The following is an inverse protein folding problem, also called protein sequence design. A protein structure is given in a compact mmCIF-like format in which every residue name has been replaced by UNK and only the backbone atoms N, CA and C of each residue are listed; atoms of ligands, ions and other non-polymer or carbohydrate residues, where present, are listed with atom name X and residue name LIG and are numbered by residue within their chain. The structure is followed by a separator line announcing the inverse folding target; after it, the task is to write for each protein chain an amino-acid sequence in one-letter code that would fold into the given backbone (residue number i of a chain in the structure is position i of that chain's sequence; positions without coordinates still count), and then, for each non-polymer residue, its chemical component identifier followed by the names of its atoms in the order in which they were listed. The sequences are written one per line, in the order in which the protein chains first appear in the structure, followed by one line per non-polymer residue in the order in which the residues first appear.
data_IF_458069586269
#
_entry.id   IF_458069586269
#
_cell.length_a   1.000
_cell.length_b   1.000
_cell.length_c   1.000
_cell.angle_alpha   90.00
_cell.angle_beta   90.00
_cell.angle_gamma   90.00
#
_symmetry.space_group_name_H-M   'P 1'
#
loop_
_entity.id
_entity.type
_entity.pdbx_description
1 polymer ?
#
# COMPACT_ATOMS: atom_id res chain seq x y z
N UNK A 1 18.96 48.90 7.58
CA UNK A 1 18.40 47.68 6.53
C UNK A 1 18.28 46.60 7.54
N UNK A 2 17.03 46.25 7.84
CA UNK A 2 16.69 46.01 8.79
C UNK A 2 15.47 44.14 8.06
N UNK A 3 16.06 43.22 7.61
CA UNK A 3 15.56 42.78 7.19
C UNK A 3 14.81 40.90 8.05
N UNK A 4 13.36 41.45 8.57
CA UNK A 4 12.83 40.27 9.67
C UNK A 4 12.66 39.08 8.89
N UNK A 5 13.19 38.07 9.39
CA UNK A 5 12.96 36.13 9.06
C UNK A 5 11.54 36.12 9.40
N UNK A 6 10.31 35.88 8.83
CA UNK A 6 9.03 35.38 9.24
C UNK A 6 9.59 33.66 9.54
N UNK A 7 9.39 33.29 10.40
CA UNK A 7 8.68 31.45 10.88
C UNK A 7 7.83 31.36 10.36
N UNK A 8 7.42 30.41 9.29
CA UNK A 8 6.29 29.81 9.02
C UNK A 8 6.36 28.34 9.73
N UNK A 9 5.64 27.89 10.61
CA UNK A 9 5.27 26.66 11.58
C UNK A 9 4.70 25.56 10.20
N UNK A 10 5.22 24.96 10.07
CA UNK A 10 4.25 23.38 9.22
C UNK A 10 3.76 22.44 10.59
N UNK A 11 2.63 22.75 10.59
CA UNK A 11 1.69 21.77 11.31
C UNK A 11 1.88 20.02 10.81
N UNK A 12 2.02 19.36 11.22
CA UNK A 12 1.78 17.96 10.80
C UNK A 12 0.48 17.69 11.94
N UNK A 13 -0.76 17.30 10.45
CA UNK A 13 -1.97 16.75 10.72
C UNK A 13 -2.27 15.69 10.21
N UNK A 14 -2.03 14.03 10.71
CA UNK A 14 -2.06 12.87 10.63
C UNK A 14 -3.20 12.72 9.81
N UNK A 15 -3.17 11.95 9.07
CA UNK A 15 -4.48 11.26 8.40
C UNK A 15 -4.18 9.69 8.64
N UNK A 16 -5.09 9.30 9.37
CA UNK A 16 -6.01 8.09 9.71
C UNK A 16 -6.66 7.37 8.69
N UNK A 17 -5.70 5.98 8.06
CA UNK A 17 -6.62 5.01 7.66
C UNK A 17 -7.71 4.09 8.37
N UNK A 18 -8.84 4.22 7.58
CA UNK A 18 -9.54 2.87 8.01
C UNK A 18 -9.55 2.02 7.61
N UNK A 19 -9.46 0.88 8.38
CA UNK A 19 -9.08 -0.69 7.77
C UNK A 19 -9.80 -1.32 6.82
N UNK A 20 -9.22 -2.38 6.09
CA UNK A 20 -9.73 -3.40 5.29
C UNK A 20 -9.57 -4.97 5.46
N UNK A 21 -11.28 -4.88 6.16
CA UNK A 21 -11.47 -6.79 6.77
C UNK A 21 -12.37 -6.66 5.50
N UNK A 22 -11.87 -8.15 4.76
CA UNK A 22 -12.56 -9.58 4.54
C UNK A 22 -11.86 -9.87 3.60
N UNK A 23 -10.94 -11.41 4.17
CA UNK A 23 -10.45 -12.33 3.36
C UNK A 23 -11.84 -12.83 2.39
N UNK A 24 -11.45 -13.83 1.10
CA UNK A 24 -11.92 -14.79 1.33
C UNK A 24 -11.20 -15.89 -0.23
N UNK A 25 -10.57 -16.89 0.48
CA UNK A 25 -10.16 -17.94 0.01
C UNK A 25 -10.56 -18.16 -1.93
N UNK A 26 -9.54 -18.76 -2.30
CA UNK A 26 -8.99 -19.34 -3.63
C UNK A 26 -9.27 -20.44 -3.27
N UNK A 27 -9.67 -21.35 -4.49
CA UNK A 27 -9.71 -23.22 -4.74
C UNK A 27 -9.70 -22.90 -6.14
N UNK A 28 -8.90 -23.27 -6.74
CA UNK A 28 -8.93 -24.12 -7.91
C UNK A 28 -9.08 -25.43 -8.46
N UNK A 29 -9.55 -26.10 -9.76
CA UNK A 29 -9.49 -27.08 -10.15
C UNK A 29 -10.91 -27.76 -10.90
N UNK A 30 -10.90 -27.74 -12.34
CA UNK A 30 -11.38 -29.16 -13.15
C UNK A 30 -12.62 -29.51 -12.91
N UNK A 31 -13.26 -29.50 -14.48
CA UNK A 31 -14.59 -30.42 -14.44
C UNK A 31 -13.87 -31.82 -15.66
N UNK A 32 -14.71 -33.04 -15.33
CA UNK A 32 -14.38 -34.16 -16.00
C UNK A 32 -14.60 -35.14 -15.20
N UNK A 33 -15.36 -36.55 -15.98
CA UNK A 33 -15.35 -36.73 -17.05
C UNK A 33 -16.41 -37.95 -17.34
N UNK A 34 -17.22 -38.51 -17.83
CA UNK A 34 -17.84 -39.36 -18.04
C UNK A 34 -19.45 -39.82 -17.95
N UNK A 35 -19.91 -40.96 -18.83
CA UNK A 35 -19.90 -41.63 -19.95
C UNK A 35 -21.43 -41.74 -20.42
N UNK A 36 -22.08 -42.06 -21.64
CA UNK A 36 -21.45 -41.98 -22.88
C UNK A 36 -22.48 -41.83 -24.13
N UNK A 37 -22.15 -41.36 -25.49
CA UNK A 37 -21.29 -42.12 -26.38
C UNK A 37 -22.90 -43.13 -26.96
N UNK A 38 -23.12 -43.15 -27.73
CA UNK A 38 -22.42 -43.37 -28.88
C UNK A 38 -23.15 -43.07 -30.46
N UNK A 39 -22.77 -42.40 -31.76
CA UNK A 39 -22.99 -42.85 -33.24
C UNK A 39 -24.22 -43.79 -33.48
N UNK A 40 -24.80 -43.58 -34.83
CA UNK A 40 -24.50 -42.69 -36.20
C UNK A 40 -25.81 -42.47 -36.83
N UNK A 41 -25.99 -41.20 -37.64
CA UNK A 41 -25.39 -40.86 -39.01
C UNK A 41 -26.34 -41.38 -40.48
N UNK A 42 -26.28 -40.29 -41.15
CA UNK A 42 -26.60 -40.62 -42.98
C UNK A 42 -28.28 -40.40 -42.24
N UNK A 43 -29.00 -39.42 -43.13
CA UNK A 43 -28.85 -39.22 -44.70
C UNK A 43 -29.37 -39.20 -45.68
N UNK A 44 -30.68 -38.48 -46.13
CA UNK A 44 -30.65 -37.98 -47.14
C UNK A 44 -32.37 -38.96 -48.22
N UNK A 45 -32.57 -37.69 -49.62
CA UNK A 45 -33.62 -38.57 -50.49
C UNK A 45 -35.27 -38.87 -49.94
N UNK A 46 -36.17 -37.93 -50.49
CA UNK A 46 -36.98 -37.60 -51.24
C UNK A 46 -36.98 -38.51 -52.12
N UNK A 47 -38.09 -39.49 -52.72
CA UNK A 47 -39.02 -38.85 -53.18
C UNK A 47 -40.29 -39.35 -53.42
N UNK A 48 -41.79 -38.66 -53.72
CA UNK A 48 -42.92 -39.28 -54.57
C UNK A 48 -43.00 -40.24 -55.37
N UNK A 49 -43.91 -41.19 -55.83
CA UNK A 49 -44.46 -41.36 -57.29
C UNK A 49 -45.81 -42.50 -56.54
N UNK A 50 -46.99 -42.51 -57.82
CA UNK A 50 -48.39 -43.03 -57.94
C UNK A 50 -47.56 -44.89 -58.77
N UNK A 51 -48.28 -45.61 -58.53
CA UNK A 51 -48.57 -46.85 -59.59
C UNK A 51 -49.65 -47.58 -59.84
N UNK A 52 -50.35 -47.31 -60.61
CA UNK A 52 -51.61 -47.80 -61.35
C UNK A 52 -51.26 -49.50 -61.70
N UNK A 53 -52.30 -50.03 -61.91
CA UNK A 53 -52.49 -51.58 -62.62
C UNK A 53 -52.75 -52.57 -62.12
N UNK A 54 -54.10 -53.03 -62.13
CA UNK A 54 -54.21 -53.68 -63.63
C UNK A 54 -53.96 -55.05 -63.96
N UNK A 55 -54.95 -56.22 -64.43
CA UNK A 55 -55.10 -57.41 -65.39
C UNK A 55 -54.79 -58.51 -64.26
N UNK A 56 -55.60 -59.96 -64.22
CA UNK A 56 -56.60 -60.30 -65.66
C UNK A 56 -56.54 -61.89 -65.52
N UNK A 57 -58.19 -61.50 -66.12
CA UNK A 57 -58.65 -63.40 -66.20
C UNK A 57 -57.49 -63.72 -66.60
N UNK A 58 -57.77 -65.63 -66.91
CA UNK A 58 -59.07 -66.16 -67.85
C UNK A 58 -59.52 -67.25 -67.49
N UNK A 59 -60.79 -67.95 -68.18
CA UNK A 59 -61.33 -68.83 -69.32
C UNK A 59 -61.55 -70.33 -68.83
N UNK A 60 -62.84 -70.17 -68.92
CA UNK A 60 -63.93 -71.26 -69.88
C UNK A 60 -63.60 -72.99 -69.26
N UNK A 61 -64.64 -74.14 -69.80
CA UNK A 61 -65.53 -73.79 -70.52
C UNK A 61 -66.99 -74.11 -69.96
N UNK A 62 -68.07 -73.78 -70.76
CA UNK A 62 -69.02 -74.95 -71.40
C UNK A 62 -69.44 -75.65 -71.39
N UNK A 63 -71.06 -75.81 -71.56
CA UNK A 63 -71.76 -77.13 -71.06
C UNK A 63 -73.42 -76.69 -70.99
N UNK A 64 -74.12 -76.59 -72.63
CA UNK A 64 -75.24 -77.21 -73.07
C UNK A 64 -76.53 -77.19 -72.35
N UNK A 65 -77.30 -76.95 -73.03
CA UNK A 65 -79.12 -76.89 -73.76
C UNK A 65 -79.60 -77.55 -72.37
N UNK A 66 -80.64 -77.21 -71.73
CA UNK A 66 -81.95 -77.99 -70.89
C UNK A 66 -82.98 -77.00 -71.25
N UNK A 67 -83.65 -77.43 -71.41
CA UNK A 67 -85.66 -76.68 -71.42
C UNK A 67 -86.08 -76.53 -70.43
N UNK A 68 -86.25 -75.58 -70.35
CA UNK A 68 -87.48 -74.32 -69.68
C UNK A 68 -89.50 -75.74 -69.78
N UNK A 69 -89.26 -76.53 -68.71
CA UNK A 69 -90.55 -76.95 -68.42
C UNK A 69 -91.47 -76.02 -67.56
N UNK A 70 -92.51 -75.51 -68.47
CA UNK A 70 -93.34 -74.88 -68.02
C UNK A 70 -94.26 -75.01 -67.06
N UNK A 71 -94.08 -76.34 -66.15
CA UNK A 71 -94.79 -76.79 -65.06
C UNK A 71 -93.90 -76.47 -63.38
N UNK A 72 -92.80 -75.75 -63.35
CA UNK A 72 -92.55 -75.18 -61.81
C UNK A 72 -92.17 -74.31 -61.25
N UNK A 73 -93.57 -73.22 -62.00
CA UNK A 73 -93.60 -72.07 -61.57
C UNK A 73 -95.17 -72.64 -60.77
N UNK A 74 -94.57 -73.14 -59.78
CA UNK A 74 -95.58 -73.20 -58.45
C UNK A 74 -94.76 -72.51 -57.46
N UNK A 75 -95.01 -71.66 -56.26
CA UNK A 75 -94.18 -71.12 -55.11
C UNK A 75 -94.15 -72.40 -54.06
N UNK A 76 -92.80 -72.78 -54.06
CA UNK A 76 -92.57 -74.08 -53.26
C UNK A 76 -92.68 -73.36 -51.83
N UNK A 77 -94.12 -73.37 -51.28
CA UNK A 77 -93.88 -72.56 -49.46
C UNK A 77 -93.20 -73.66 -48.75
N UNK A 78 -91.77 -73.02 -48.38
CA UNK A 78 -91.16 -73.39 -47.20
C UNK A 78 -91.63 -72.76 -46.00
N UNK A 79 -92.59 -73.70 -45.27
CA UNK A 79 -92.34 -73.46 -44.61
C UNK A 79 -91.10 -72.64 -43.76
N UNK A 80 -90.52 -71.33 -43.77
CA UNK A 80 -89.75 -71.21 -42.93
C UNK A 80 -90.75 -71.09 -41.50
N UNK A 81 -89.75 -71.87 -40.69
CA UNK A 81 -90.59 -71.94 -39.12
C UNK A 81 -90.42 -70.82 -38.23
N UNK A 82 -91.56 -70.27 -37.69
CA UNK A 82 -92.15 -68.94 -37.43
C UNK A 82 -91.24 -68.94 -36.20
N UNK A 83 -90.21 -69.52 -35.68
CA UNK A 83 -89.16 -69.30 -34.57
C UNK A 83 -88.11 -68.74 -35.41
N UNK A 84 -87.69 -68.84 -36.39
CA UNK A 84 -86.26 -68.75 -37.23
C UNK A 84 -86.45 -67.40 -38.21
N UNK A 85 -87.83 -66.44 -38.69
CA UNK A 85 -88.11 -65.62 -38.60
C UNK A 85 -87.99 -64.29 -37.35
N UNK A 86 -88.62 -64.88 -36.24
CA UNK A 86 -88.04 -64.04 -34.64
C UNK A 86 -86.83 -64.17 -34.38
N UNK A 87 -86.23 -64.92 -34.62
CA UNK A 87 -84.68 -65.44 -34.51
C UNK A 87 -83.85 -64.04 -34.82
N UNK A 88 -84.32 -64.12 -36.80
CA UNK A 88 -83.76 -63.00 -37.59
C UNK A 88 -83.88 -61.81 -37.28
N UNK A 89 -85.07 -61.11 -36.88
CA UNK A 89 -85.67 -60.13 -36.31
C UNK A 89 -84.93 -59.71 -35.04
N UNK A 90 -85.27 -60.19 -33.93
CA UNK A 90 -84.42 -60.33 -32.81
C UNK A 90 -82.62 -59.89 -32.98
N UNK A 91 -82.22 -60.56 -33.53
CA UNK A 91 -80.78 -60.32 -34.15
C UNK A 91 -80.81 -59.31 -34.91
N UNK A 92 -81.97 -58.88 -35.86
CA UNK A 92 -81.45 -57.73 -36.43
C UNK A 92 -81.84 -56.16 -35.56
N UNK A 93 -82.97 -56.44 -34.69
CA UNK A 93 -82.85 -55.37 -33.64
C UNK A 93 -81.33 -55.53 -32.82
N UNK A 94 -81.45 -56.39 -32.40
CA UNK A 94 -79.77 -56.87 -31.73
C UNK A 94 -78.57 -55.73 -32.72
N UNK A 95 -78.52 -56.00 -33.60
CA UNK A 95 -77.45 -54.91 -34.71
C UNK A 95 -77.45 -53.77 -34.67
N UNK A 96 -79.53 -53.44 -34.96
CA UNK A 96 -79.50 -52.09 -35.05
C UNK A 96 -79.10 -51.37 -33.67
N UNK A 97 -79.84 -51.93 -32.58
CA UNK A 97 -79.06 -51.44 -31.14
C UNK A 97 -78.00 -51.42 -31.08
N UNK A 98 -76.46 -52.33 -31.61
CA UNK A 98 -75.55 -52.43 -31.16
C UNK A 98 -74.78 -51.23 -32.46
N UNK A 99 -75.18 -51.09 -33.54
CA UNK A 99 -75.07 -50.07 -34.46
C UNK A 99 -75.15 -48.80 -33.72
N UNK A 100 -76.72 -48.35 -33.22
CA UNK A 100 -76.83 -47.07 -32.44
C UNK A 100 -75.80 -46.74 -31.66
N UNK A 101 -75.30 -47.69 -30.94
CA UNK A 101 -74.28 -47.53 -29.95
C UNK A 101 -73.06 -47.71 -30.53
N UNK A 102 -72.49 -48.15 -31.50
CA UNK A 102 -71.15 -47.73 -32.84
C UNK A 102 -71.63 -46.56 -33.03
N UNK A 103 -72.43 -45.67 -33.46
CA UNK A 103 -72.64 -44.58 -33.56
C UNK A 103 -72.39 -43.27 -32.66
N UNK A 104 -72.94 -43.83 -31.36
CA UNK A 104 -73.36 -42.85 -30.49
C UNK A 104 -71.67 -42.70 -29.66
N UNK A 105 -70.67 -44.13 -29.92
CA UNK A 105 -69.08 -44.13 -29.76
C UNK A 105 -68.36 -42.97 -30.72
N UNK A 106 -68.98 -43.49 -32.00
CA UNK A 106 -68.48 -42.75 -33.22
C UNK A 106 -68.40 -41.46 -32.78
N UNK A 107 -69.12 -40.89 -32.51
CA UNK A 107 -69.83 -39.30 -32.62
C UNK A 107 -69.19 -38.78 -30.93
N UNK A 108 -68.84 -39.67 -29.76
CA UNK A 108 -68.07 -39.54 -29.09
C UNK A 108 -66.64 -39.63 -29.00
N UNK A 109 -66.00 -40.36 -29.76
CA UNK A 109 -64.74 -40.40 -30.22
C UNK A 109 -64.40 -38.91 -30.84
N UNK A 110 -65.30 -38.73 -31.67
CA UNK A 110 -65.04 -37.99 -33.04
C UNK A 110 -65.20 -36.07 -32.10
N UNK A 111 -65.88 -36.25 -30.94
CA UNK A 111 -66.20 -34.93 -29.73
C UNK A 111 -64.64 -34.94 -29.22
N UNK A 112 -64.17 -36.09 -28.73
CA UNK A 112 -62.98 -36.37 -28.30
C UNK A 112 -61.74 -35.97 -29.08
N UNK A 113 -61.56 -36.25 -30.04
CA UNK A 113 -60.57 -36.32 -30.92
C UNK A 113 -60.46 -34.81 -31.34
N UNK A 114 -62.01 -33.91 -31.60
CA UNK A 114 -61.83 -32.68 -31.66
C UNK A 114 -61.32 -31.52 -30.57
N UNK A 115 -61.94 -31.84 -28.97
CA UNK A 115 -61.08 -31.50 -27.98
C UNK A 115 -59.74 -31.58 -27.72
N UNK A 116 -59.35 -32.93 -28.01
CA UNK A 116 -58.01 -32.94 -28.00
C UNK A 116 -57.19 -32.02 -29.20
N UNK A 117 -58.06 -31.87 -30.47
CA UNK A 117 -57.39 -31.05 -30.95
C UNK A 117 -57.43 -29.50 -30.96
N UNK A 118 -58.21 -28.93 -30.19
CA UNK A 118 -58.28 -27.82 -29.12
C UNK A 118 -57.26 -27.68 -28.48
N UNK A 119 -57.06 -28.37 -27.71
CA UNK A 119 -56.51 -28.65 -26.23
C UNK A 119 -55.40 -28.56 -26.58
N UNK A 120 -54.86 -29.17 -28.09
CA UNK A 120 -53.30 -29.10 -28.71
C UNK A 120 -52.94 -27.95 -29.56
N UNK A 121 -53.98 -27.24 -29.83
CA UNK A 121 -53.85 -25.85 -30.08
C UNK A 121 -53.89 -24.60 -29.56
N UNK A 122 -54.31 -24.92 -28.25
CA UNK A 122 -54.31 -23.92 -27.44
C UNK A 122 -52.90 -24.29 -26.28
N UNK A 123 -52.35 -25.53 -26.09
CA UNK A 123 -51.16 -25.80 -26.00
C UNK A 123 -50.05 -25.62 -26.85
N UNK A 124 -50.10 -25.03 -27.80
CA UNK A 124 -49.38 -24.65 -29.15
C UNK A 124 -49.22 -23.24 -28.90
N UNK A 125 -50.27 -22.68 -28.83
CA UNK A 125 -50.27 -21.10 -28.72
C UNK A 125 -49.73 -20.72 -27.35
N UNK A 126 -50.19 -21.50 -26.47
CA UNK A 126 -49.83 -20.96 -25.06
C UNK A 126 -47.98 -21.13 -24.87
N UNK A 127 -47.03 -21.84 -25.50
CA UNK A 127 -46.36 -22.22 -26.24
C UNK A 127 -45.53 -21.53 -26.42
N UNK A 128 -46.05 -21.04 -27.55
CA UNK A 128 -45.81 -19.73 -28.12
C UNK A 128 -45.40 -18.85 -27.73
N UNK A 129 -46.81 -18.13 -26.89
CA UNK A 129 -46.58 -17.02 -26.20
C UNK A 129 -45.61 -17.04 -25.01
N UNK A 130 -45.34 -18.38 -24.44
CA UNK A 130 -44.42 -18.72 -23.23
C UNK A 130 -42.69 -18.40 -23.61
N UNK A 131 -42.84 -18.44 -25.06
CA UNK A 131 -41.43 -18.45 -25.67
C UNK A 131 -41.28 -16.93 -26.18
N UNK A 132 -42.04 -16.58 -26.72
CA UNK A 132 -42.17 -15.12 -27.04
C UNK A 132 -42.24 -14.00 -25.62
N UNK A 133 -42.29 -14.61 -24.72
CA UNK A 133 -42.32 -13.97 -23.25
C UNK A 133 -41.17 -14.07 -22.27
N UNK A 134 -40.51 -15.27 -23.16
CA UNK A 134 -39.10 -15.00 -22.47
C UNK A 134 -38.42 -13.90 -22.71
N UNK A 135 -38.37 -13.13 -21.13
CA UNK A 135 -37.95 -12.23 -20.66
C UNK A 135 -36.78 -11.60 -21.60
N UNK A 136 -37.35 -10.25 -22.09
CA UNK A 136 -35.64 -9.55 -22.40
C UNK A 136 -35.15 -9.17 -21.39
N UNK A 137 -35.60 -8.94 -20.23
CA UNK A 137 -35.43 -9.01 -18.78
C UNK A 137 -34.19 -9.14 -18.32
N UNK A 138 -33.95 -10.34 -18.28
CA UNK A 138 -32.36 -11.02 -17.77
C UNK A 138 -31.33 -10.52 -18.47
N UNK A 139 -31.50 -10.52 -19.97
CA UNK A 139 -30.39 -10.44 -21.10
C UNK A 139 -30.01 -8.49 -20.70
N UNK A 140 -30.80 -7.33 -20.08
CA UNK A 140 -30.73 -5.92 -19.78
C UNK A 140 -30.17 -6.06 -18.32
N UNK A 141 -30.26 -7.19 -17.52
CA UNK A 141 -29.73 -7.08 -15.99
C UNK A 141 -28.48 -7.38 -16.46
N UNK A 142 -28.01 -8.46 -17.23
CA UNK A 142 -26.85 -9.46 -17.57
C UNK A 142 -25.93 -8.03 -18.24
N UNK A 143 -26.53 -7.06 -19.30
CA UNK A 143 -25.58 -7.03 -19.75
C UNK A 143 -25.26 -5.15 -18.73
N UNK A 144 -26.65 -5.35 -17.93
CA UNK A 144 -26.18 -4.11 -16.96
C UNK A 144 -24.83 -4.46 -15.95
N UNK A 145 -24.83 -5.93 -15.56
CA UNK A 145 -23.95 -6.55 -14.80
C UNK A 145 -22.55 -6.34 -15.63
N UNK A 146 -22.71 -6.40 -17.00
CA UNK A 146 -21.30 -6.65 -17.65
C UNK A 146 -20.73 -5.36 -17.55
N UNK A 147 -21.20 -4.34 -18.08
CA UNK A 147 -21.03 -3.09 -17.88
C UNK A 147 -20.43 -2.92 -16.84
N UNK A 148 -21.27 -2.65 -15.32
CA UNK A 148 -20.76 -2.53 -13.94
C UNK A 148 -19.47 -3.31 -13.51
N UNK A 149 -19.30 -4.44 -14.52
CA UNK A 149 -17.78 -5.09 -14.11
C UNK A 149 -16.72 -4.59 -14.82
N UNK A 150 -17.33 -4.10 -16.07
CA UNK A 150 -15.96 -3.34 -17.04
C UNK A 150 -15.25 -1.99 -16.61
N UNK A 151 -16.19 -1.50 -16.06
CA UNK A 151 -16.10 0.10 -15.14
C UNK A 151 -15.31 -0.26 -14.22
N UNK A 152 -16.01 -1.45 -13.15
CA UNK A 152 -15.01 -1.70 -12.13
C UNK A 152 -13.48 -1.90 -12.47
N UNK A 153 -13.15 -2.86 -13.44
CA UNK A 153 -12.16 -3.63 -13.83
C UNK A 153 -11.36 -1.82 -14.20
N UNK A 154 -11.87 -1.22 -14.94
CA UNK A 154 -11.34 0.37 -15.65
C UNK A 154 -10.71 0.84 -14.17
N UNK A 155 -11.28 1.06 -13.38
CA UNK A 155 -11.65 2.12 -12.25
C UNK A 155 -10.21 0.95 -10.98
N UNK A 156 -10.22 -0.07 -11.21
CA UNK A 156 -9.06 -0.68 -10.50
C UNK A 156 -7.93 -0.42 -11.39
N UNK A 157 -7.77 -0.94 -12.64
CA UNK A 157 -6.46 -0.57 -13.65
C UNK A 157 -6.44 1.12 -13.19
N UNK A 158 -6.93 1.96 -13.41
CA UNK A 158 -6.45 3.73 -12.76
C UNK A 158 -6.37 3.98 -11.43
N UNK A 159 -6.81 3.18 -10.39
CA UNK A 159 -6.32 2.90 -9.05
C UNK A 159 -4.76 2.32 -8.97
N UNK A 160 -4.80 1.42 -9.63
CA UNK A 160 -3.52 0.80 -9.77
C UNK A 160 -2.24 1.84 -10.86
N UNK A 161 -3.03 2.56 -11.75
CA UNK A 161 -1.91 3.11 -12.10
C UNK A 161 -1.26 4.15 -11.27
N UNK A 162 -2.25 4.93 -10.58
CA UNK A 162 -2.73 6.58 -9.65
C UNK A 162 -1.07 5.75 -8.69
N UNK A 163 -1.85 4.35 -7.94
CA UNK A 163 -0.67 4.00 -6.78
C UNK A 163 0.95 3.70 -7.20
N UNK A 164 0.82 3.82 -8.59
CA UNK A 164 2.32 3.73 -9.23
C UNK A 164 2.73 5.14 -9.38
N UNK A 165 1.98 6.58 -10.03
CA UNK A 165 2.23 7.48 -10.03
C UNK A 165 2.82 8.22 -8.79
N UNK A 166 1.79 7.50 -7.66
CA UNK A 166 2.18 8.16 -6.38
C UNK A 166 3.41 7.73 -5.53
N UNK A 167 3.68 6.79 -5.41
CA UNK A 167 4.48 5.73 -5.61
C UNK A 167 6.24 6.30 -5.99
N UNK A 168 6.15 6.53 -7.53
CA UNK A 168 7.10 7.16 -8.23
C UNK A 168 7.00 8.36 -7.75
N UNK A 169 6.61 9.55 -7.43
CA UNK A 169 6.51 10.46 -7.07
C UNK A 169 7.00 10.68 -5.73
N UNK A 170 6.59 10.04 -4.95
CA UNK A 170 7.22 9.91 -3.57
C UNK A 170 8.56 9.36 -3.74
N UNK A 171 8.86 8.55 -4.54
CA UNK A 171 10.47 7.95 -4.61
C UNK A 171 11.37 9.26 -5.10
N UNK A 172 10.80 10.09 -6.27
CA UNK A 172 11.74 11.11 -6.59
C UNK A 172 11.42 12.31 -5.73
N UNK A 173 10.74 12.40 -4.35
CA UNK A 173 10.67 13.45 -3.39
C UNK A 173 11.69 13.10 -2.26
N UNK A 174 11.70 11.72 -1.98
CA UNK A 174 12.51 11.33 -1.07
C UNK A 174 14.02 11.34 -2.22
N UNK A 175 14.10 11.66 -3.04
CA UNK A 175 15.70 11.43 -3.66
C UNK A 175 15.81 12.92 -3.54
N UNK A 176 15.23 13.97 -3.80
CA UNK A 176 15.07 15.08 -3.76
C UNK A 176 15.47 15.69 -1.89
N UNK A 177 15.00 14.92 -1.48
CA UNK A 177 15.14 14.95 0.33
C UNK A 177 16.75 14.58 0.38
N UNK A 178 17.22 13.19 0.37
CA UNK A 178 18.67 12.84 0.80
C UNK A 178 19.37 13.73 -0.25
N UNK A 179 19.15 14.18 -1.40
CA UNK A 179 20.20 15.38 -2.00
C UNK A 179 20.14 16.72 -1.08
N UNK A 180 19.63 17.14 -0.59
CA UNK A 180 19.37 18.46 0.06
C UNK A 180 19.98 18.03 1.49
N UNK A 181 19.72 16.69 2.51
CA UNK A 181 20.42 16.64 3.50
C UNK A 181 22.00 16.42 3.07
N UNK A 182 22.45 15.90 2.22
CA UNK A 182 23.67 15.78 1.51
C UNK A 182 24.44 16.99 1.20
N UNK A 183 23.38 18.32 0.10
CA UNK A 183 24.02 19.36 0.25
C UNK A 183 24.43 20.04 1.80
N UNK A 184 23.50 19.92 2.54
CA UNK A 184 23.49 20.68 3.91
C UNK A 184 24.44 20.23 4.43
N UNK A 185 25.17 18.77 4.28
CA UNK A 185 25.98 18.11 5.00
C UNK A 185 27.10 18.53 4.30
N UNK A 186 27.46 18.71 3.03
CA UNK A 186 28.47 19.05 1.87
C UNK A 186 28.91 20.27 2.60
N UNK A 187 27.58 21.56 2.67
CA UNK A 187 27.96 22.69 2.78
C UNK A 187 28.80 22.98 4.55
N UNK A 188 27.89 22.10 5.69
CA UNK A 188 28.12 22.59 6.69
C UNK A 188 29.73 21.63 6.92
N UNK A 189 30.39 21.08 6.19
CA UNK A 189 31.78 20.29 6.09
C UNK A 189 32.60 21.50 5.83
N UNK A 190 31.83 21.83 4.02
CA UNK A 190 32.91 23.58 4.03
C UNK A 190 33.38 24.92 4.72
N UNK A 191 32.02 24.71 5.20
CA UNK A 191 31.80 25.98 5.98
C UNK A 191 32.38 25.77 7.64
N UNK A 192 33.12 24.42 8.19
CA UNK A 192 33.51 24.15 9.16
C UNK A 192 35.46 24.12 8.35
N UNK A 193 35.56 23.98 7.33
CA UNK A 193 37.25 23.90 7.15
C UNK A 193 37.36 25.30 6.82
N UNK A 194 36.36 26.30 6.25
CA UNK A 194 36.48 27.66 5.73
C UNK A 194 36.94 28.44 7.26
N UNK A 195 35.61 27.67 8.45
CA UNK A 195 36.03 28.62 9.99
C UNK A 195 38.00 28.04 10.47
N UNK A 196 38.46 26.72 10.00
CA UNK A 196 39.57 26.41 10.31
C UNK A 196 40.55 27.16 9.89
N UNK A 197 40.31 27.04 8.29
CA UNK A 197 41.00 27.80 7.55
C UNK A 197 41.26 29.64 8.21
N UNK A 198 40.42 30.00 8.63
CA UNK A 198 40.25 31.31 8.84
C UNK A 198 41.19 31.22 9.83
N UNK A 199 40.82 30.46 10.89
CA UNK A 199 41.86 31.04 12.38
C UNK A 199 43.55 30.30 12.24
N UNK A 200 43.43 29.69 10.97
CA UNK A 200 45.21 29.56 10.55
C UNK A 200 45.73 30.67 10.16
N UNK A 201 44.48 31.09 8.97
CA UNK A 201 45.01 32.71 8.28
C UNK A 201 45.66 33.71 9.87
N UNK A 202 44.55 33.68 10.06
CA UNK A 202 44.57 34.59 11.81
C UNK A 202 45.93 34.82 12.52
N UNK A 203 46.39 32.96 12.52
CA UNK A 203 47.15 32.71 13.45
C UNK A 203 48.48 32.99 12.66
N UNK A 204 48.36 32.85 11.36
CA UNK A 204 49.57 33.38 10.54
C UNK A 204 49.95 34.86 10.30
N UNK A 205 48.65 35.45 10.74
CA UNK A 205 48.96 36.75 10.29
C UNK A 205 49.58 37.22 11.37
N UNK A 206 49.05 36.84 12.52
CA UNK A 206 49.65 37.43 14.07
C UNK A 206 51.40 37.14 14.07
N UNK A 207 51.86 36.33 13.73
CA UNK A 207 52.87 35.84 13.61
C UNK A 207 54.01 36.28 12.85
N UNK A 208 53.26 36.42 11.64
CA UNK A 208 53.58 37.30 10.58
C UNK A 208 53.92 38.84 11.24
N UNK A 209 53.06 39.44 12.03
CA UNK A 209 53.19 40.85 12.19
C UNK A 209 54.57 40.81 14.10
N UNK A 210 54.46 39.58 14.60
CA UNK A 210 54.94 39.69 15.59
C UNK A 210 57.06 39.62 15.03
N UNK A 211 56.90 38.63 13.60
CA UNK A 211 57.97 38.66 13.18
C UNK A 211 58.81 39.99 12.51
N UNK A 212 57.66 40.90 12.11
CA UNK A 212 57.72 42.12 11.26
C UNK A 212 58.57 43.08 12.55
N UNK A 213 57.87 42.92 13.59
CA UNK A 213 57.93 44.20 14.88
C UNK A 213 59.17 43.75 15.10
N UNK A 214 59.64 42.44 15.69
CA UNK A 214 61.37 41.94 15.83
C UNK A 214 62.46 42.48 14.91
N UNK A 215 61.70 42.20 13.28
CA UNK A 215 62.58 42.83 12.27
C UNK A 215 63.27 44.58 12.33
N UNK A 216 61.98 45.02 12.26
CA UNK A 216 61.85 46.69 13.02
C UNK A 216 62.45 46.89 14.33
N UNK A 217 62.29 46.21 15.40
CA UNK A 217 63.05 46.49 16.53
C UNK A 217 64.64 46.80 16.57
N UNK A 218 65.56 45.49 15.52
CA UNK A 218 66.21 45.19 15.31
C UNK A 218 67.16 46.20 13.76
N UNK A 219 66.39 46.70 13.28
CA UNK A 219 66.15 47.46 12.50
C UNK A 219 66.60 48.73 13.09
N UNK A 220 66.39 49.17 13.73
CA UNK A 220 65.91 50.44 15.15
C UNK A 220 67.23 50.56 15.92
N UNK A 221 68.41 49.23 15.75
CA UNK A 221 68.88 48.95 16.94
C UNK A 221 70.28 48.96 15.85
N UNK A 222 69.60 48.57 14.80
CA UNK A 222 70.64 48.72 13.94
C UNK A 222 71.11 50.49 13.40
N UNK A 223 70.01 51.08 12.98
CA UNK A 223 70.33 52.42 12.80
C UNK A 223 70.84 52.99 14.11
N UNK A 224 70.60 52.84 15.26
CA UNK A 224 70.61 53.12 16.40
C UNK A 224 72.84 53.05 16.60
N UNK A 225 73.08 51.97 16.53
CA UNK A 225 74.67 51.52 16.58
C UNK A 225 75.41 52.38 15.45
N UNK A 226 74.55 52.41 14.07
CA UNK A 226 75.26 53.49 13.04
C UNK A 226 74.95 54.65 13.43
N UNK A 227 74.34 55.17 13.82
CA UNK A 227 74.39 56.89 14.48
C UNK A 227 75.34 56.86 15.29
N UNK A 228 75.37 56.13 16.57
CA UNK A 228 76.26 56.11 17.87
C UNK A 228 77.66 56.26 17.27
N UNK A 229 78.19 55.19 16.15
CA UNK A 229 79.72 54.61 15.59
C UNK A 229 80.13 56.07 15.05
N UNK A 230 78.90 56.70 14.59
CA UNK A 230 79.60 58.01 13.55
C UNK A 230 79.71 59.06 13.98
N UNK A 231 78.41 59.27 15.18
CA UNK A 231 78.84 60.35 16.19
C UNK A 231 80.19 60.20 17.20
N UNK A 232 80.77 58.98 17.70
CA UNK A 232 81.96 58.26 18.34
C UNK A 232 82.95 59.17 17.58
N UNK A 233 83.02 58.38 16.27
CA UNK A 233 84.33 59.08 15.23
C UNK A 233 83.98 60.24 14.55
N UNK A 234 82.97 61.31 15.02
CA UNK A 234 83.35 62.67 14.45
C UNK A 234 83.98 63.18 15.63
N UNK A 235 83.55 63.07 16.82
CA UNK A 235 83.69 63.07 18.21
C UNK A 235 85.42 63.07 17.97
N UNK A 236 85.90 61.64 17.96
CA UNK A 236 87.25 61.18 17.70
C UNK A 236 88.17 62.25 16.73
N UNK A 237 87.13 62.63 15.67
CA UNK A 237 87.95 63.11 14.68
C UNK A 237 88.04 64.57 15.08
N UNK A 238 87.28 65.17 15.81
CA UNK A 238 87.23 66.38 16.75
C UNK A 238 88.33 66.68 17.43
N UNK A 239 88.31 65.78 17.89
CA UNK A 239 89.42 65.67 19.11
C UNK A 239 91.09 65.52 18.28
N UNK A 240 91.16 65.25 17.09
CA UNK A 240 92.21 65.03 16.51
C UNK A 240 92.20 66.46 15.75
N UNK A 241 91.12 67.04 15.49
CA UNK A 241 91.27 68.40 14.80
C UNK A 241 91.79 69.44 15.36
N UNK A 242 91.39 69.48 17.06
CA UNK A 242 91.78 70.46 18.08
C UNK A 242 92.54 70.21 18.41
N UNK A 243 93.72 69.11 18.53
CA UNK A 243 94.74 68.99 18.92
C UNK A 243 95.52 69.76 18.13
N UNK A 244 95.44 69.65 16.29
CA UNK A 244 96.01 69.96 15.25
C UNK A 244 96.28 71.36 15.37
N UNK A 245 95.34 71.74 15.85
CA UNK A 245 95.23 73.66 16.14
C UNK A 245 95.58 74.02 17.60
N UNK A 246 96.82 73.64 18.06
CA UNK A 246 97.47 74.26 18.87
C UNK A 246 97.86 76.02 18.19
N UNK A 247 96.37 76.55 18.92
CA UNK A 247 96.81 77.96 18.97
C UNK A 247 97.97 78.30 19.26
N UNK A 248 99.17 79.38 18.75
CA UNK A 248 100.18 80.04 19.25
C UNK A 248 99.15 81.05 19.97
N UNK A 249 98.83 81.12 21.25
CA UNK A 249 98.41 82.16 22.56
C UNK A 249 99.12 83.58 22.45
N UNK A 250 98.73 84.89 22.47
CA UNK A 250 99.34 85.59 22.50
C UNK A 250 99.14 85.83 23.40
N UNK A 251 99.70 85.77 25.08
CA UNK A 251 99.47 85.51 25.90
C UNK A 251 99.66 87.11 26.59
N UNK A 252 98.83 88.22 26.85
CA UNK A 252 98.96 89.48 26.87
C UNK A 252 97.89 89.78 27.81
N UNK A 253 97.19 89.18 27.86
CA UNK A 253 95.93 89.60 28.99
C UNK A 253 96.04 89.35 30.46
N UNK A 254 95.59 90.08 31.51
CA UNK A 254 96.02 89.46 32.85
C UNK A 254 94.50 88.82 33.26
N UNK A 255 94.49 87.82 33.44
CA UNK A 255 93.70 86.95 33.16
C UNK A 255 93.18 87.01 35.52
N UNK A 256 91.94 87.21 35.12
CA UNK A 256 91.14 87.09 36.70
C UNK A 256 91.16 85.67 37.37
N UNK A 257 91.93 85.06 37.37
CA UNK A 257 91.99 83.74 37.90
C UNK A 257 90.75 83.22 38.74
N UNK A 258 90.65 84.40 39.59
CA UNK A 258 89.39 84.11 40.65
C UNK A 258 88.39 83.68 40.39
N UNK A 259 88.25 84.76 39.17
CA UNK A 259 86.65 84.66 38.25
C UNK A 259 86.46 83.45 37.08
N UNK A 260 87.47 82.79 36.66
CA UNK A 260 88.04 81.53 36.03
C UNK A 260 87.29 80.32 37.00
N UNK A 261 88.22 80.44 37.89
CA UNK A 261 87.64 79.22 39.03
C UNK A 261 86.86 79.49 39.73
N UNK A 262 86.01 80.14 40.21
CA UNK A 262 84.45 80.63 40.59
C UNK A 262 83.80 79.63 39.03
N UNK A 263 83.67 80.04 38.04
CA UNK A 263 83.50 79.97 36.91
C UNK A 263 83.66 78.34 36.78
N UNK A 264 84.26 77.68 36.41
CA UNK A 264 84.88 76.46 36.71
C UNK A 264 84.01 75.54 37.73
N UNK A 265 83.92 75.75 38.93
CA UNK A 265 83.55 75.41 39.82
C UNK A 265 82.17 75.31 40.25
N UNK A 266 81.32 76.83 39.50
CA UNK A 266 79.84 76.11 39.41
C UNK A 266 79.39 75.62 37.80
N UNK A 267 80.30 75.69 37.11
CA UNK A 267 80.08 74.46 35.95
C UNK A 267 80.53 72.63 36.72
N UNK A 268 81.47 72.49 37.67
CA UNK A 268 80.85 71.24 38.05
C UNK A 268 80.38 70.90 38.60
N UNK A 269 79.65 72.10 39.53
CA UNK A 269 78.58 71.78 40.64
C UNK A 269 77.29 71.43 39.37
N UNK A 270 76.79 72.56 38.33
CA UNK A 270 76.18 72.22 37.24
C UNK A 270 76.17 70.76 36.88
N UNK A 271 77.16 70.92 36.66
CA UNK A 271 77.21 68.72 36.00
C UNK A 271 76.84 67.74 36.65
N UNK A 272 77.21 67.88 38.16
CA UNK A 272 77.26 67.11 39.25
C UNK A 272 76.11 67.03 39.69
N UNK A 273 75.23 68.23 39.38
CA UNK A 273 73.83 68.39 40.19
C UNK A 273 73.03 67.74 38.84
N UNK A 274 73.28 68.19 37.17
CA UNK A 274 72.49 67.26 35.97
C UNK A 274 72.46 65.75 36.28
N UNK A 275 74.02 65.45 35.88
CA UNK A 275 73.81 63.95 36.65
C UNK A 275 73.52 63.12 37.72
N UNK A 276 73.30 64.39 38.74
CA UNK A 276 72.53 63.56 39.99
C UNK A 276 70.68 63.50 39.67
N UNK A 277 69.91 64.58 38.75
CA UNK A 277 69.18 64.88 38.23
C UNK A 277 68.47 63.99 37.49
N UNK A 278 69.49 63.59 36.63
CA UNK A 278 69.40 62.65 35.89
C UNK A 278 69.15 61.28 36.14
N UNK A 279 69.67 60.96 36.80
CA UNK A 279 69.99 59.42 37.72
C UNK A 279 68.72 59.32 38.53
N UNK A 280 68.30 60.37 39.47
CA UNK A 280 66.80 60.48 40.07
C UNK A 280 65.65 60.28 39.13
N UNK A 281 65.93 61.16 37.93
CA UNK A 281 64.80 60.52 36.76
C UNK A 281 64.55 59.62 36.14
N UNK A 282 65.90 58.86 36.11
CA UNK A 282 66.04 57.12 35.45
C UNK A 282 65.50 56.44 36.15
N UNK A 283 65.38 56.85 37.86
CA UNK A 283 65.22 55.40 38.61
C UNK A 283 63.93 55.51 38.98
N UNK A 284 63.17 56.79 38.90
CA UNK A 284 61.78 57.70 39.16
C UNK A 284 61.04 56.47 37.87
N UNK A 285 61.61 56.94 36.08
CA UNK A 285 61.03 56.52 34.88
C UNK A 285 60.87 54.83 35.30
N UNK A 286 62.28 54.36 35.91
CA UNK A 286 62.06 52.86 35.99
C UNK A 286 61.32 51.87 37.14
N UNK A 287 61.05 52.74 38.02
CA UNK A 287 60.61 52.36 38.99
C UNK A 287 58.52 52.85 38.69
N UNK A 288 58.59 53.27 38.00
CA UNK A 288 57.34 54.20 37.48
C UNK A 288 56.86 52.44 36.34
N UNK A 289 58.08 52.68 35.69
CA UNK A 289 57.71 51.23 34.20
C UNK A 289 57.32 49.61 34.83
N UNK A 290 57.91 49.59 35.82
CA UNK A 290 58.00 48.19 37.01
C UNK A 290 57.14 47.74 37.96
N UNK A 291 56.12 49.58 38.61
CA UNK A 291 55.23 49.29 38.85
C UNK A 291 53.67 49.45 38.06
N UNK A 292 53.71 50.01 37.13
CA UNK A 292 52.56 49.82 35.70
C UNK A 292 52.74 48.05 35.16
N UNK A 293 53.98 47.47 35.03
CA UNK A 293 54.50 46.55 34.39
C UNK A 293 54.10 45.41 35.61
N UNK A 294 54.14 45.39 37.06
CA UNK A 294 53.70 44.41 38.00
C UNK A 294 51.73 44.55 37.83
N UNK A 295 51.30 46.06 37.91
CA UNK A 295 49.87 46.25 37.74
C UNK A 295 49.23 45.49 36.38
N UNK A 296 50.40 45.56 35.24
CA UNK A 296 49.80 45.06 33.98
C UNK A 296 49.22 43.21 34.62
N UNK A 297 50.35 42.72 35.02
CA UNK A 297 50.54 41.27 35.35
C UNK A 297 49.50 40.87 36.42
N UNK A 298 49.35 41.83 37.64
CA UNK A 298 48.12 41.59 38.10
C UNK A 298 46.74 41.30 37.61
N UNK A 299 46.50 42.44 36.63
CA UNK A 299 45.61 42.18 35.92
C UNK A 299 45.14 40.97 35.10
N UNK A 300 46.06 40.59 34.08
CA UNK A 300 46.14 40.06 33.14
C UNK A 300 45.96 38.22 34.58
N UNK A 301 46.44 38.26 35.35
CA UNK A 301 46.51 37.10 36.44
C UNK A 301 44.97 36.96 36.67
N UNK A 302 44.28 38.38 37.17
CA UNK A 302 42.63 38.60 37.75
C UNK A 302 41.76 38.03 36.72
N UNK A 303 42.27 38.37 35.19
CA UNK A 303 41.26 38.42 33.93
C UNK A 303 41.22 36.24 33.40
N UNK A 304 42.47 36.06 33.60
CA UNK A 304 42.69 34.87 33.35
C UNK A 304 42.07 33.75 35.19
N UNK A 305 41.92 34.23 35.52
CA UNK A 305 41.13 33.48 36.62
C UNK A 305 39.87 33.90 36.36
N UNK A 306 39.02 34.89 36.18
CA UNK A 306 37.81 35.12 35.63
C UNK A 306 37.45 34.22 34.76
N UNK A 307 38.38 34.25 33.51
CA UNK A 307 38.07 33.29 32.54
C UNK A 307 38.16 31.86 33.07
N UNK A 308 39.06 31.53 33.59
CA UNK A 308 39.09 30.08 34.18
C UNK A 308 37.48 29.99 34.93
N UNK A 309 37.18 30.83 35.89
CA UNK A 309 36.15 30.76 36.48
C UNK A 309 34.74 30.41 35.55
N UNK A 310 34.58 31.29 34.51
CA UNK A 310 33.73 31.39 33.62
C UNK A 310 33.19 30.31 32.63
N UNK A 311 34.66 29.37 32.39
CA UNK A 311 35.15 28.10 31.71
C UNK A 311 34.44 27.13 33.00
N UNK A 312 34.99 27.33 34.37
CA UNK A 312 33.87 26.15 34.51
C UNK A 312 32.68 26.42 35.07
N UNK A 313 32.07 27.38 34.93
CA UNK A 313 30.79 28.00 34.84
C UNK A 313 29.82 27.14 34.10
N UNK A 314 30.52 27.41 32.26
CA UNK A 314 30.07 26.63 31.36
C UNK A 314 29.92 25.29 31.50
N UNK A 315 31.29 24.74 31.96
CA UNK A 315 31.45 22.71 31.87
C UNK A 315 30.29 22.62 33.17
N UNK A 316 30.29 23.43 34.08
CA UNK A 316 28.63 23.27 34.82
C UNK A 316 27.61 22.84 34.39
N UNK A 317 26.97 24.24 33.69
CA UNK A 317 25.98 23.87 32.73
C UNK A 317 25.83 22.81 31.64
N UNK A 318 26.88 22.68 31.21
CA UNK A 318 27.06 21.86 30.30
C UNK A 318 26.63 20.26 30.42
N UNK A 319 27.60 19.84 31.65
CA UNK A 319 27.54 18.42 32.73
C UNK A 319 25.82 18.15 33.10
N UNK A 320 25.25 19.57 33.16
CA UNK A 320 23.47 19.54 34.07
C UNK A 320 23.37 19.41 32.60
N UNK A 321 23.36 19.97 31.86
CA UNK A 321 22.72 19.64 30.05
C UNK A 321 22.52 18.43 29.67
N UNK A 322 23.61 18.13 30.29
CA UNK A 322 24.04 16.44 29.57
C UNK A 322 23.45 15.31 30.45
N UNK A 323 23.36 15.38 31.93
CA UNK A 323 22.64 14.39 32.52
C UNK A 323 21.06 14.81 32.64
N UNK A 324 20.89 16.25 32.49
CA UNK A 324 19.78 16.03 32.02
C UNK A 324 18.55 15.29 30.73
N UNK A 325 19.40 15.51 29.85
CA UNK A 325 19.37 15.11 28.21
C UNK A 325 18.92 13.21 28.79
N UNK A 326 20.61 13.06 29.56
CA UNK A 326 20.36 11.38 29.58
C UNK A 326 18.93 10.33 30.24
N UNK A 327 19.13 11.59 31.81
CA UNK A 327 17.58 11.34 32.25
C UNK A 327 16.18 11.16 30.92
N UNK A 328 15.96 12.33 30.45
CA UNK A 328 14.90 11.97 29.66
C UNK A 328 15.05 11.14 28.29
N UNK A 329 16.45 10.81 28.02
CA UNK A 329 16.87 9.03 27.04
C UNK A 329 15.50 8.69 28.19
N UNK A 330 16.68 8.06 29.30
CA UNK A 330 16.00 7.04 30.13
C UNK A 330 14.72 6.72 30.44
N UNK A 331 14.27 7.82 30.65
CA UNK A 331 12.14 8.03 30.78
C UNK A 331 11.44 7.44 29.70
N UNK A 332 12.49 8.23 28.46
CA UNK A 332 11.52 7.75 27.06
C UNK A 332 11.99 5.96 26.45
N UNK A 333 12.84 5.85 26.70
CA UNK A 333 13.43 3.99 26.48
C UNK A 333 12.85 3.56 27.41
N UNK A 334 11.94 3.78 28.83
CA UNK A 334 11.27 3.35 29.83
C UNK A 334 10.16 3.35 29.46
N UNK A 335 9.57 4.03 28.86
CA UNK A 335 8.14 4.55 28.24
C UNK A 335 7.80 3.51 26.76
N UNK A 336 8.57 3.57 26.26
CA UNK A 336 8.77 2.74 24.88
C UNK A 336 8.49 1.02 25.41
N UNK A 337 9.72 0.67 26.21
CA UNK A 337 9.87 -0.24 26.55
C UNK A 337 8.08 -1.31 26.87
N UNK A 338 7.41 0.05 28.73
CA UNK A 338 6.02 -0.10 29.05
C UNK A 338 5.26 -0.33 27.55
N UNK A 339 5.57 0.36 26.50
CA UNK A 339 4.07 0.17 25.25
C UNK A 339 4.57 -1.16 24.61
N UNK A 340 5.89 -1.40 24.52
CA UNK A 340 5.76 -2.68 23.90
C UNK A 340 4.95 -3.66 24.56
N UNK A 341 5.76 -3.92 26.18
CA UNK A 341 5.21 -4.49 27.03
C UNK A 341 3.50 -5.07 26.49
N UNK A 342 3.35 -3.95 26.84
CA UNK A 342 1.48 -3.54 26.93
C UNK A 342 0.83 -3.73 25.47
N UNK A 343 1.44 -3.40 24.35
CA UNK A 343 1.36 -4.08 22.64
C UNK A 343 1.77 -5.59 23.02
N UNK A 344 2.76 -6.19 23.11
CA UNK A 344 3.02 -7.54 22.99
C UNK A 344 1.97 -8.31 24.03
N UNK A 345 1.20 -7.71 25.43
CA UNK A 345 0.39 -8.25 25.53
C UNK A 345 -1.09 -8.19 25.42
N UNK A 346 -1.41 -7.29 24.75
CA UNK A 346 -2.52 -6.97 23.60
C UNK A 346 -2.93 -7.98 22.63
N UNK A 347 -1.20 -8.17 21.82
CA UNK A 347 -1.33 -9.28 20.73
C UNK A 347 -1.71 -10.77 21.33
N UNK A 348 -1.34 -10.64 22.50
CA UNK A 348 -1.23 -11.67 22.55
C UNK A 348 -2.66 -13.06 23.59
N UNK A 349 -3.29 -11.55 23.85
CA UNK A 349 -4.54 -11.48 24.05
C UNK A 349 -5.41 -11.81 22.58
N UNK A 350 -5.56 -11.46 21.82
CA UNK A 350 -6.36 -11.05 20.26
C UNK A 350 -5.88 -12.06 20.07
N UNK A 351 -4.44 -12.68 19.65
CA UNK A 351 -3.86 -14.12 19.19
C UNK A 351 -4.79 -15.47 20.09
N UNK A 352 -4.87 -15.41 21.47
CA UNK A 352 -6.01 -16.37 22.20
C UNK A 352 -6.81 -16.56 21.78
N UNK A 353 -7.80 -15.29 21.61
CA UNK A 353 -8.88 -15.12 21.19
C UNK A 353 -9.29 -15.70 19.58
N UNK A 354 -8.35 -15.12 19.07
CA UNK A 354 -8.32 -16.24 17.53
C UNK A 354 -8.86 -17.27 17.58
N UNK A 355 -7.58 -17.53 18.52
CA UNK A 355 -7.48 -19.19 18.31
C UNK A 355 -8.81 -20.05 19.22
N UNK A 356 -9.16 -19.56 19.85
CA UNK A 356 -10.60 -19.86 20.39
C UNK A 356 -11.44 -19.89 19.82
N UNK A 357 -11.87 -18.73 19.11
CA UNK A 357 -13.29 -18.44 17.61
C UNK A 357 -12.46 -19.52 16.77
N UNK A 358 -11.60 -19.65 16.52
CA UNK A 358 -11.13 -21.00 15.33
C UNK A 358 -11.70 -22.43 15.89
N UNK A 359 -11.22 -22.72 16.97
CA UNK A 359 -11.49 -23.69 17.72
C UNK A 359 -13.13 -23.70 17.88
N UNK A 360 -13.57 -22.70 18.04
CA UNK A 360 -15.82 -22.44 18.32
C UNK A 360 -16.04 -23.07 17.00
N UNK A 361 -15.58 -22.70 16.04
CA UNK A 361 -15.75 -22.47 14.26
C UNK A 361 -15.78 -24.04 14.22
N UNK A 362 -14.55 -24.53 14.45
CA UNK A 362 -14.25 -26.25 14.24
C UNK A 362 -15.29 -26.82 14.57
N UNK A 363 -15.57 -26.94 15.92
CA UNK A 363 -16.49 -27.60 16.60
C UNK A 363 -17.64 -27.56 15.96
N UNK A 364 -18.52 -26.23 15.82
CA UNK A 364 -19.52 -25.93 14.80
C UNK A 364 -19.52 -26.25 13.26
N UNK A 365 -18.67 -26.77 12.72
CA UNK A 365 -18.51 -27.61 11.43
C UNK A 365 -18.47 -29.01 12.19
N UNK A 366 -17.96 -29.75 12.62
CA UNK A 366 -17.76 -30.64 13.31
C UNK A 366 -19.20 -31.12 13.59
N UNK A 367 -20.23 -30.33 14.85
CA UNK A 367 -21.52 -30.73 15.00
C UNK A 367 -22.13 -30.38 13.70
N UNK A 368 -22.34 -29.92 13.09
CA UNK A 368 -23.46 -29.45 11.61
C UNK A 368 -22.99 -30.74 10.88
N UNK A 369 -21.79 -31.06 10.93
CA UNK A 369 -21.30 -32.62 9.79
C UNK A 369 -22.08 -33.79 10.59
N UNK A 370 -22.40 -33.57 11.82
CA UNK A 370 -23.10 -34.91 12.50
C UNK A 370 -24.74 -34.59 12.67
N UNK A 371 -25.00 -33.91 12.77
CA UNK A 371 -26.63 -33.26 12.45
C UNK A 371 -27.09 -33.81 11.14
N UNK A 372 -26.42 -33.18 9.85
CA UNK A 372 -26.64 -34.04 8.58
C UNK A 372 -26.43 -35.55 8.42
N UNK A 373 -25.32 -36.33 9.22
CA UNK A 373 -25.73 -37.53 9.13
C UNK A 373 -26.50 -38.19 9.62
N UNK A 374 -27.03 -37.99 11.02
CA UNK A 374 -28.34 -37.83 11.37
C UNK A 374 -29.20 -37.82 10.90
N UNK A 375 -29.93 -36.65 10.20
CA UNK A 375 -30.42 -36.45 9.30
C UNK A 375 -30.62 -37.21 7.96
N UNK A 376 -29.09 -37.67 7.61
CA UNK A 376 -29.25 -38.77 6.21
C UNK A 376 -29.84 -40.21 6.70
N UNK A 377 -29.28 -40.40 8.21
CA UNK A 377 -30.07 -41.90 8.60
C UNK A 377 -31.53 -41.69 8.79
N UNK A 378 -31.81 -40.65 9.87
CA UNK A 378 -33.54 -40.54 10.04
C UNK A 378 -34.09 -40.93 8.71
N UNK A 379 -33.47 -39.81 7.24
CA UNK A 379 -34.55 -40.04 5.95
C UNK A 379 -34.18 -41.33 5.36
N UNK A 380 -33.37 -42.69 5.82
CA UNK A 380 -33.48 -43.39 5.19
C UNK A 380 -33.99 -44.29 5.89
N UNK A 381 -34.25 -44.20 7.48
CA UNK A 381 -35.44 -44.99 8.31
C UNK A 381 -36.85 -44.68 7.61
N UNK A 382 -36.74 -43.56 7.40
CA UNK A 382 -38.25 -42.93 6.69
C UNK A 382 -38.60 -43.37 5.59
N UNK A 383 -37.42 -43.13 4.79
CA UNK A 383 -38.05 -44.15 3.39
C UNK A 383 -38.30 -46.04 3.44
N UNK A 384 -37.60 -46.42 4.66
CA UNK A 384 -37.93 -47.74 4.94
C UNK A 384 -39.23 -48.37 5.50
N UNK A 385 -39.57 -47.10 6.06
CA UNK A 385 -40.82 -47.29 6.98
C UNK A 385 -42.06 -47.16 5.85
N UNK A 386 -41.76 -45.75 4.79
CA UNK A 386 -42.67 -45.60 3.59
C UNK A 386 -42.93 -46.95 2.61
N UNK A 387 -41.91 -47.74 2.73
CA UNK A 387 -41.92 -48.90 1.87
C UNK A 387 -42.53 -50.23 2.64
N UNK A 388 -43.00 -50.09 3.70
CA UNK A 388 -43.52 -50.95 4.99
C UNK A 388 -44.29 -50.76 4.85
N UNK A 389 -45.31 -49.35 4.69
CA UNK A 389 -46.73 -48.62 4.68
C UNK A 389 -47.20 -49.54 3.00
N UNK A 390 -46.42 -49.10 2.47
CA UNK A 390 -47.14 -49.71 0.71
C UNK A 390 -47.02 -50.79 0.90
N UNK A 391 -45.92 -51.80 1.68
CA UNK A 391 -46.44 -53.13 1.93
C UNK A 391 -47.33 -53.75 1.87
N UNK A 392 -47.85 -53.10 3.75
CA UNK A 392 -49.14 -53.18 4.18
C UNK A 392 -50.19 -52.79 3.39
N UNK A 393 -50.42 -51.47 3.08
CA UNK A 393 -51.34 -51.27 1.84
C UNK A 393 -51.45 -52.33 1.17
N UNK A 394 -51.10 -52.88 0.58
CA UNK A 394 -50.62 -53.50 -0.70
C UNK A 394 -51.23 -55.01 -0.27
N UNK A 395 -51.42 -55.37 1.12
CA UNK A 395 -51.51 -56.51 1.94
C UNK A 395 -52.90 -56.47 1.97
N UNK A 396 -53.42 -55.36 2.21
CA UNK A 396 -54.83 -54.99 2.68
C UNK A 396 -55.70 -55.22 1.40
N UNK A 397 -55.14 -54.08 0.26
CA UNK A 397 -56.24 -54.47 -0.70
C UNK A 397 -56.51 -56.04 -1.24
N UNK A 398 -55.40 -56.63 -1.45
CA UNK A 398 -55.09 -58.38 -1.29
C UNK A 398 -56.27 -58.76 0.04
N UNK A 399 -56.31 -58.34 0.65
CA UNK A 399 -57.65 -59.21 1.62
C UNK A 399 -58.94 -58.65 1.36
N UNK A 400 -58.93 -57.60 1.04
CA UNK A 400 -60.29 -56.86 0.85
C UNK A 400 -60.70 -57.26 -0.67
N UNK A 401 -60.03 -57.45 -1.80
CA UNK A 401 -60.10 -58.11 -3.12
C UNK A 401 -60.73 -59.45 -2.78
N UNK A 402 -60.04 -59.94 -1.97
CA UNK A 402 -60.82 -61.36 -1.36
C UNK A 402 -62.26 -61.88 -0.73
N UNK A 403 -62.35 -60.59 0.10
CA UNK A 403 -64.07 -60.24 0.98
C UNK A 403 -64.81 -60.01 -0.51
N UNK A 404 -64.43 -59.42 -1.10
CA UNK A 404 -65.29 -59.01 -2.72
C UNK A 404 -65.66 -59.98 -3.19
N UNK A 405 -64.64 -60.46 -3.71
CA UNK A 405 -64.61 -61.86 -4.19
C UNK A 405 -65.40 -63.55 -3.02
N UNK A 406 -65.71 -62.80 -2.54
CA UNK A 406 -66.69 -64.11 -1.54
C UNK A 406 -67.97 -63.52 -1.34
N UNK A 407 -68.22 -62.82 -1.68
CA UNK A 407 -69.42 -61.85 -1.07
C UNK A 407 -70.18 -61.98 -2.80
N UNK A 408 -70.20 -62.42 -3.53
CA UNK A 408 -70.96 -62.94 -4.99
C UNK A 408 -71.96 -64.15 -4.80
#
# INVERSE_FOLDING_TARGET
MSTRFSSQVFSSRSATFPGRGAQVRLSSVRPGVSRGGSLYGLGTLRPRVAVHSAYGDPVGPGIQQVTINQSLLTPLQMHIDPSIQQARQEEREQIKTLNDKFASFIDKVRFLEQQNKLLETKWALLQEQKSVKSSRLPGIFEARIADLRRQLEALQMDGSRLEMELQNTQDVVEDFKNKYEEEINRRMAAENEFVLLKKDVDATYMNKVELEAKANGLNEEINFLRSFYEMELSELQSQISDTSVVLSMDNSRSLDLDSIIAEVKAQYEDIANRSRAEAESWYQTKFEILQAQAGKHGDDLRNTRNEIAEMNRAIQRLQAEIDNIKNQRAKLEAAIAEAEDQGELALKDARAKQEELEAALQRARQDMARQLREYQELLNVKLALDVEIATYRKLLEGEESRLEAGMG
#
